data_IF_706311742182
#
_entry.id   IF_706311742182
#
_cell.length_a   1.000
_cell.length_b   1.000
_cell.length_c   1.000
_cell.angle_alpha   90.00
_cell.angle_beta   90.00
_cell.angle_gamma   90.00
#
_symmetry.space_group_name_H-M   'P 1'
#
loop_
_entity.id
_entity.type
_entity.pdbx_description
1 polymer ?
#
# COMPACT_ATOMS: atom_id res chain seq x y z
N UNK A 1 -39.77 -0.57 73.77
CA UNK A 1 -39.86 -0.95 73.32
C UNK A 1 -39.94 -0.81 71.76
N UNK A 2 -38.78 -0.50 70.89
CA UNK A 2 -38.94 -0.06 69.64
C UNK A 2 -37.98 -1.21 68.85
N UNK A 3 -38.96 -1.28 67.37
CA UNK A 3 -38.08 -1.70 66.36
C UNK A 3 -37.68 -0.60 65.55
N UNK A 4 -36.99 -1.19 65.38
CA UNK A 4 -36.18 -0.51 64.30
C UNK A 4 -36.17 -1.36 62.61
N UNK A 5 -36.67 -0.90 61.98
CA UNK A 5 -36.90 -1.55 60.63
C UNK A 5 -35.35 -0.72 59.54
N UNK A 6 -34.53 -2.18 59.13
CA UNK A 6 -33.65 -1.82 58.37
C UNK A 6 -34.29 -1.99 56.94
N UNK A 7 -34.04 -0.78 56.49
CA UNK A 7 -34.62 -0.70 54.60
C UNK A 7 -33.07 -1.00 54.22
N UNK A 8 -32.97 -2.21 53.47
CA UNK A 8 -32.31 -2.48 52.83
C UNK A 8 -32.26 -1.89 51.10
N UNK A 9 -31.62 -0.99 50.78
CA UNK A 9 -31.60 -0.21 49.46
C UNK A 9 -30.71 -1.34 48.48
N UNK A 10 -31.48 -1.99 47.48
CA UNK A 10 -30.75 -2.73 46.31
C UNK A 10 -30.38 -1.72 45.51
N UNK A 11 -29.39 -1.64 45.37
CA UNK A 11 -28.51 -0.78 44.01
C UNK A 11 -28.18 -1.70 43.25
N UNK A 12 -29.12 -1.86 41.80
CA UNK A 12 -28.85 -2.63 40.50
C UNK A 12 -27.91 -1.59 39.91
N UNK A 13 -26.48 -2.07 39.69
CA UNK A 13 -25.80 -1.62 38.84
C UNK A 13 -26.21 -2.27 37.24
N UNK A 14 -27.13 -0.96 36.80
CA UNK A 14 -26.76 -1.64 35.26
C UNK A 14 -26.01 -1.65 34.72
N UNK A 15 -25.29 -2.97 34.29
CA UNK A 15 -24.22 -3.15 32.87
C UNK A 15 -24.68 -2.14 31.95
N UNK A 16 -24.45 -1.37 31.42
CA UNK A 16 -24.47 -1.28 30.03
C UNK A 16 -23.42 -1.95 29.38
N UNK A 17 -24.00 -2.66 28.45
CA UNK A 17 -23.21 -3.83 27.74
C UNK A 17 -22.81 -2.85 26.41
N UNK A 18 -22.21 -1.76 26.42
CA UNK A 18 -21.19 -1.43 24.97
C UNK A 18 -21.04 -2.43 24.38
N UNK A 19 -22.17 -2.32 23.53
CA UNK A 19 -22.01 -3.24 21.75
C UNK A 19 -20.52 -2.56 21.08
N UNK A 20 -19.36 -3.35 21.42
CA UNK A 20 -18.59 -2.94 20.21
C UNK A 20 -19.15 -3.41 18.82
N UNK A 21 -19.04 -2.21 18.17
CA UNK A 21 -19.29 -2.41 17.02
C UNK A 21 -18.24 -3.28 16.38
N UNK A 22 -18.53 -3.84 15.79
CA UNK A 22 -17.75 -5.34 15.14
C UNK A 22 -17.35 -4.84 13.43
N UNK A 23 -16.11 -4.53 13.53
CA UNK A 23 -15.45 -3.69 12.38
C UNK A 23 -16.08 -5.31 11.43
N UNK A 24 -16.48 -4.45 9.56
CA UNK A 24 -16.86 -5.17 8.63
C UNK A 24 -15.52 -5.71 7.74
N UNK A 25 -15.82 -6.85 7.11
CA UNK A 25 -14.81 -7.64 5.80
C UNK A 25 -15.00 -6.76 4.36
N UNK A 26 -14.31 -6.45 3.74
CA UNK A 26 -14.48 -6.45 2.40
C UNK A 26 -13.48 -7.65 1.51
N UNK A 27 -14.06 -7.82 0.39
CA UNK A 27 -13.65 -9.17 0.03
C UNK A 27 -14.09 -9.13 -1.63
N UNK A 28 -13.61 -9.80 -2.06
CA UNK A 28 -13.73 -9.91 -3.93
C UNK A 28 -12.33 -10.32 -5.00
N UNK A 29 -12.37 -9.82 -5.91
CA UNK A 29 -11.84 -10.15 -7.08
C UNK A 29 -11.06 -8.32 -7.94
N UNK A 30 -9.98 -8.54 -8.73
CA UNK A 30 -9.43 -8.43 -9.36
C UNK A 30 -9.18 -8.98 -10.49
N UNK A 31 -9.54 -8.49 -11.68
CA UNK A 31 -9.00 -9.14 -13.24
C UNK A 31 -8.19 -7.85 -14.00
N UNK A 32 -7.12 -8.11 -14.54
CA UNK A 32 -6.40 -6.87 -15.08
C UNK A 32 -6.43 -7.86 -16.87
N UNK A 33 -6.92 -6.47 -17.03
CA UNK A 33 -7.40 -6.67 -18.96
C UNK A 33 -6.16 -5.95 -19.58
N UNK A 34 -5.81 -6.26 -21.11
CA UNK A 34 -5.11 -5.97 -21.53
C UNK A 34 -5.18 -5.62 -23.17
N UNK A 35 -4.90 -5.06 -23.76
CA UNK A 35 -5.45 -4.57 -25.17
C UNK A 35 -4.60 -5.63 -25.95
N UNK A 36 -5.60 -5.92 -27.18
CA UNK A 36 -4.96 -6.70 -27.91
C UNK A 36 -4.88 -6.51 -28.68
N UNK A 37 -3.83 -6.95 -30.37
CA UNK A 37 -3.59 -6.23 -31.30
C UNK A 37 -4.33 -5.66 -32.25
N UNK A 38 -5.43 -6.19 -32.28
CA UNK A 38 -7.13 -5.71 -32.64
C UNK A 38 -7.71 -4.91 -31.77
N UNK A 39 -7.22 -4.36 -30.92
CA UNK A 39 -7.47 -3.09 -29.85
C UNK A 39 -8.65 -3.77 -28.53
N UNK A 40 -9.10 -4.87 -29.04
CA UNK A 40 -9.89 -5.38 -27.36
C UNK A 40 -9.34 -5.74 -26.82
N UNK A 41 -10.39 -5.84 -25.45
CA UNK A 41 -9.94 -5.94 -24.02
C UNK A 41 -9.68 -7.38 -23.51
N UNK A 42 -9.16 -7.81 -23.61
CA UNK A 42 -8.88 -9.70 -22.73
C UNK A 42 -8.25 -9.97 -21.70
N UNK A 43 -8.54 -10.75 -20.85
CA UNK A 43 -7.78 -11.19 -19.55
C UNK A 43 -6.64 -11.52 -19.87
N UNK A 44 -5.63 -10.47 -18.63
CA UNK A 44 -4.10 -10.94 -18.94
C UNK A 44 -4.15 -12.35 -17.83
N UNK A 45 -4.62 -13.49 -17.03
CA UNK A 45 -4.50 -14.36 -16.63
C UNK A 45 -3.77 -13.91 -15.39
N UNK A 46 -2.71 -13.33 -15.35
CA UNK A 46 -2.30 -12.78 -13.76
C UNK A 46 -2.21 -11.35 -13.11
N UNK A 47 -3.34 -11.41 -12.15
CA UNK A 47 -3.75 -10.39 -11.65
C UNK A 47 -2.82 -10.02 -10.07
N UNK A 48 -1.53 -10.62 -10.06
CA UNK A 48 -0.76 -10.26 -9.14
C UNK A 48 0.00 -8.47 -9.21
N UNK A 49 -0.06 -7.66 -8.22
CA UNK A 49 0.79 -6.81 -7.22
C UNK A 49 -0.35 -5.54 -7.96
N UNK A 50 -1.68 -5.93 -7.91
CA UNK A 50 -2.42 -4.52 -7.90
C UNK A 50 -2.94 -4.38 -6.11
N UNK A 51 -2.77 -3.33 -5.59
CA UNK A 51 -3.11 -2.78 -4.49
C UNK A 51 -4.59 -2.30 -4.26
N UNK A 52 -5.11 -3.00 -3.20
CA UNK A 52 -6.76 -2.89 -3.04
C UNK A 52 -6.48 -1.73 -1.42
N UNK A 53 -6.97 -1.04 -1.42
CA UNK A 53 -7.12 -0.17 -0.31
C UNK A 53 -8.62 0.93 0.23
N UNK A 54 -8.52 0.84 1.54
CA UNK A 54 -9.99 1.84 1.71
C UNK A 54 -9.08 3.67 1.67
N UNK A 55 -10.12 4.57 1.84
CA UNK A 55 -10.28 5.51 2.18
C UNK A 55 -10.99 6.17 3.01
N UNK A 56 -11.34 7.35 3.74
CA UNK A 56 -12.68 7.52 4.45
C UNK A 56 -12.56 7.21 5.96
N UNK A 57 -11.09 6.73 6.01
CA UNK A 57 -10.81 6.47 7.92
C UNK A 57 -9.20 7.05 7.86
N UNK A 58 -8.63 6.97 9.38
CA UNK A 58 -7.39 6.52 9.51
C UNK A 58 -7.32 5.53 10.54
N UNK A 59 -5.96 4.87 10.29
CA UNK A 59 -5.30 4.09 11.62
C UNK A 59 -4.15 4.52 11.72
N UNK A 60 -3.44 4.46 13.35
CA UNK A 60 -1.95 4.20 13.46
C UNK A 60 -1.28 3.70 12.84
N UNK A 61 0.03 3.69 12.34
CA UNK A 61 0.95 3.17 11.48
C UNK A 61 1.14 2.08 12.39
N UNK A 62 1.30 0.65 11.61
CA UNK A 62 1.95 -0.55 12.22
C UNK A 62 3.39 -0.32 13.16
N UNK A 63 3.72 -0.68 14.14
CA UNK A 63 5.09 -0.91 14.33
C UNK A 63 5.99 -1.92 13.36
N UNK A 64 5.55 -2.30 13.27
CA UNK A 64 6.57 -3.25 11.67
C UNK A 64 7.42 -2.44 10.90
N UNK A 65 8.61 -2.14 10.51
CA UNK A 65 9.51 -1.82 10.02
C UNK A 65 9.52 -2.22 8.47
N UNK A 66 8.87 -1.82 7.06
CA UNK A 66 9.04 -2.61 6.08
C UNK A 66 10.31 -2.38 5.35
N UNK A 67 10.67 -3.34 4.48
CA UNK A 67 12.00 -3.32 3.84
C UNK A 67 12.38 -3.34 2.07
N UNK A 68 12.43 -2.74 1.72
CA UNK A 68 13.12 -2.39 0.16
C UNK A 68 14.74 -2.97 -0.27
N UNK A 69 14.60 -4.06 -0.80
CA UNK A 69 15.98 -4.69 -0.74
C UNK A 69 16.21 -4.39 -2.34
N UNK A 70 17.68 -3.75 -2.74
CA UNK A 70 18.23 -3.58 -3.97
C UNK A 70 18.89 -4.83 -4.15
N UNK A 71 18.67 -5.84 -5.51
CA UNK A 71 19.37 -7.13 -5.66
C UNK A 71 18.64 -7.57 -7.22
N UNK A 72 19.75 -7.73 -7.66
CA UNK A 72 19.66 -7.90 -9.16
C UNK A 72 19.45 -6.52 -9.98
N UNK A 73 19.87 -5.69 -9.71
CA UNK A 73 19.42 -4.28 -10.62
C UNK A 73 17.84 -4.26 -10.53
N UNK A 74 17.17 -4.19 -9.19
CA UNK A 74 15.60 -4.34 -9.17
C UNK A 74 15.44 -3.79 -7.66
N UNK A 75 14.42 -2.91 -7.56
CA UNK A 75 13.78 -2.81 -5.66
C UNK A 75 12.85 -3.98 -5.35
N UNK A 76 12.96 -4.61 -4.13
CA UNK A 76 12.00 -6.02 -4.22
C UNK A 76 11.63 -5.74 -2.72
N UNK A 77 10.00 -5.33 -2.38
CA UNK A 77 9.17 -5.21 -3.42
C UNK A 77 9.38 -4.17 -5.05
N UNK A 78 8.90 -4.32 -5.93
CA UNK A 78 9.03 -3.25 -6.36
C UNK A 78 7.66 -2.51 -6.52
N UNK A 79 6.98 -2.56 -5.87
CA UNK A 79 5.15 -1.83 -5.26
C UNK A 79 5.62 -2.28 -3.16
N UNK A 80 5.42 -1.38 -2.72
CA UNK A 80 5.63 -1.69 -1.76
C UNK A 80 4.36 -0.77 -0.91
N UNK A 81 3.06 -0.94 -0.42
CA UNK A 81 2.14 -0.56 0.46
C UNK A 81 2.45 -0.15 1.63
N UNK A 82 2.38 1.07 2.30
CA UNK A 82 2.50 1.35 3.52
C UNK A 82 1.63 2.20 4.58
N UNK A 83 1.35 2.01 5.33
CA UNK A 83 0.33 3.13 6.20
C UNK A 83 1.55 4.24 6.59
N UNK A 84 1.11 5.78 6.24
CA UNK A 84 1.82 7.02 6.76
C UNK A 84 2.24 7.09 8.15
N UNK A 85 3.54 7.43 8.59
CA UNK A 85 4.13 7.71 9.55
C UNK A 85 4.85 6.13 9.32
N UNK A 86 4.91 5.09 8.93
CA UNK A 86 6.14 4.06 8.95
C UNK A 86 7.27 4.87 8.02
N UNK A 87 8.43 4.05 8.66
CA UNK A 87 9.69 4.37 8.60
C UNK A 87 10.18 2.64 7.63
N UNK A 88 10.64 3.27 6.14
CA UNK A 88 10.90 2.28 4.97
C UNK A 88 12.82 1.53 5.30
N UNK A 89 13.17 0.84 5.61
CA UNK A 89 14.35 0.40 5.29
C UNK A 89 14.84 0.25 3.92
N UNK A 90 16.03 0.67 3.43
CA UNK A 90 16.53 0.26 2.01
C UNK A 90 17.99 -0.16 2.19
N UNK A 91 18.17 -1.28 1.79
CA UNK A 91 19.32 -2.45 1.80
C UNK A 91 20.19 -2.79 0.82
N UNK A 92 21.48 -1.99 0.24
CA UNK A 92 21.62 -2.85 -0.67
C UNK A 92 22.47 -4.06 -0.04
N UNK A 93 21.85 -5.31 -0.98
CA UNK A 93 21.81 -6.50 -0.68
C UNK A 93 22.26 -7.42 -2.27
N UNK A 94 23.00 -6.04 -3.36
CA UNK A 94 23.61 -6.42 -4.76
C UNK A 94 25.15 -6.15 -4.75
N UNK A 95 25.54 -6.81 -5.85
CA UNK A 95 27.09 -6.70 -5.38
C UNK A 95 27.95 -5.36 -6.14
N UNK A 96 27.15 -4.81 -6.76
CA UNK A 96 26.90 -3.33 -7.38
C UNK A 96 26.74 -2.35 -6.13
N UNK A 97 26.65 -0.97 -6.71
CA UNK A 97 26.92 0.27 -6.55
C UNK A 97 25.71 0.77 -6.43
N UNK A 98 24.26 1.03 -5.83
CA UNK A 98 23.00 1.57 -6.51
C UNK A 98 22.85 2.71 -5.58
N UNK A 99 21.52 3.73 -6.02
CA UNK A 99 21.51 4.61 -4.95
C UNK A 99 19.67 4.65 -5.13
N UNK A 100 19.25 5.37 -3.77
CA UNK A 100 17.45 5.43 -3.99
C UNK A 100 17.67 6.79 -3.48
N UNK A 101 16.73 7.18 -4.83
CA UNK A 101 16.19 8.97 -4.41
C UNK A 101 14.96 8.50 -5.16
N UNK A 102 14.04 9.73 -4.94
CA UNK A 102 12.94 9.88 -5.24
C UNK A 102 12.36 11.75 -5.47
N UNK A 103 11.60 12.11 -6.21
CA UNK A 103 11.15 13.32 -6.28
C UNK A 103 9.87 13.31 -6.31
N UNK A 104 8.95 12.78 -5.99
CA UNK A 104 7.89 12.94 -5.53
C UNK A 104 7.39 14.21 -4.71
N UNK A 105 6.29 14.55 -4.87
CA UNK A 105 5.59 15.70 -3.84
C UNK A 105 5.50 14.88 -2.60
N UNK A 106 4.61 13.75 -2.44
CA UNK A 106 4.70 13.40 -0.97
C UNK A 106 5.77 12.95 -0.08
N UNK A 107 6.71 12.47 -0.63
CA UNK A 107 8.35 12.25 0.05
C UNK A 107 9.17 12.59 -0.93
N UNK A 108 10.32 13.87 -0.75
CA UNK A 108 11.60 13.82 -2.00
C UNK A 108 12.63 13.62 -1.21
N UNK A 109 13.82 12.62 -1.01
CA UNK A 109 15.00 12.18 -0.67
C UNK A 109 15.83 11.14 -1.79
N UNK A 110 17.31 11.53 -0.92
CA UNK A 110 18.16 10.77 -1.48
C UNK A 110 19.06 10.61 -0.74
N UNK A 111 19.31 9.05 -0.71
CA UNK A 111 20.23 7.97 0.09
C UNK A 111 21.32 7.88 -0.32
N UNK A 112 21.97 8.87 -1.39
CA UNK A 112 23.12 8.87 -1.44
C UNK A 112 23.36 7.17 -2.03
N UNK A 113 24.75 6.75 -2.04
CA UNK A 113 25.16 5.53 -2.55
C UNK A 113 25.72 4.53 -1.27
N UNK A 114 24.68 4.01 -0.32
CA UNK A 114 25.23 2.93 0.21
C UNK A 114 25.99 1.96 -0.41
N UNK A 115 26.91 0.82 0.26
CA UNK A 115 27.63 -0.36 0.18
C UNK A 115 26.84 -1.33 0.48
N UNK A 116 27.80 -2.57 0.17
CA UNK A 116 26.83 -3.64 -0.18
C UNK A 116 26.52 -4.15 1.41
N UNK A 117 25.57 -4.26 1.78
CA UNK A 117 25.22 -4.72 2.98
C UNK A 117 24.19 -3.70 3.91
N UNK A 118 24.97 -2.15 3.88
CA UNK A 118 24.14 -1.27 4.10
C UNK A 118 22.95 -0.81 3.86
N UNK A 119 22.25 -0.43 5.41
CA UNK A 119 20.43 0.26 4.85
C UNK A 119 20.23 1.69 5.09
N UNK A 120 19.73 2.09 4.84
CA UNK A 120 19.23 3.74 5.23
C UNK A 120 17.71 4.05 5.18
N UNK A 121 16.76 4.79 6.09
CA UNK A 121 15.75 4.29 6.52
C UNK A 121 15.49 6.16 5.99
N UNK A 122 14.11 5.73 5.62
CA UNK A 122 13.35 7.42 5.31
C UNK A 122 11.46 6.72 6.06
N UNK A 123 11.29 7.78 7.24
CA UNK A 123 10.12 8.18 6.98
C UNK A 123 9.15 8.77 6.60
N UNK A 124 7.81 8.70 6.10
CA UNK A 124 6.44 8.69 5.28
C UNK A 124 5.56 8.96 5.67
N UNK A 125 5.39 10.65 5.73
CA UNK A 125 4.61 11.77 6.45
C UNK A 125 3.47 11.76 6.00
N UNK A 126 3.24 11.56 4.50
CA UNK A 126 1.73 12.20 4.12
C UNK A 126 2.10 10.95 3.03
N UNK A 127 0.17 10.88 2.70
CA UNK A 127 -0.46 9.93 2.37
C UNK A 127 0.31 10.36 0.39
N UNK A 128 0.24 9.02 -0.31
CA UNK A 128 0.37 9.17 -1.75
C UNK A 128 1.25 8.12 -2.26
N UNK A 129 1.50 8.65 -3.66
CA UNK A 129 2.71 7.71 -4.74
C UNK A 129 4.02 8.12 -4.60
N UNK A 130 4.78 7.80 -3.95
CA UNK A 130 6.41 8.14 -4.03
C UNK A 130 7.21 6.89 -4.91
N UNK A 131 6.96 7.53 -6.00
CA UNK A 131 8.62 6.70 -6.84
C UNK A 131 9.63 6.83 -6.40
N UNK A 132 10.35 5.59 -6.33
CA UNK A 132 11.95 5.28 -5.95
C UNK A 132 12.67 5.11 -6.83
N UNK A 133 13.52 5.85 -7.33
CA UNK A 133 14.66 5.54 -8.66
C UNK A 133 16.29 5.05 -8.06
N UNK A 134 17.21 4.37 -8.77
CA UNK A 134 18.25 4.91 -9.06
C UNK A 134 18.99 5.66 -9.67
N UNK A 135 19.99 6.43 -9.30
CA UNK A 135 20.51 7.42 -10.33
C UNK A 135 21.51 6.43 -11.05
N UNK A 136 21.71 5.45 -11.28
CA UNK A 136 22.98 5.04 -11.18
C UNK A 136 22.28 3.90 -12.98
N UNK A 137 21.17 2.79 -12.61
CA UNK A 137 20.84 1.94 -13.43
C UNK A 137 19.14 3.00 -13.61
N UNK A 138 18.96 2.77 -15.06
CA UNK A 138 17.46 3.92 -15.78
C UNK A 138 16.83 2.54 -15.06
N UNK A 139 16.79 1.34 -15.06
CA UNK A 139 15.80 0.35 -14.56
C UNK A 139 15.26 0.06 -14.15
N UNK A 140 16.01 0.32 -12.67
CA UNK A 140 15.44 0.36 -11.72
C UNK A 140 14.91 1.65 -10.98
N UNK A 141 13.35 1.27 -10.81
CA UNK A 141 12.25 1.68 -10.69
C UNK A 141 11.47 0.76 -9.38
N UNK A 142 10.90 1.84 -8.33
CA UNK A 142 9.90 1.09 -7.26
C UNK A 142 8.73 2.00 -7.25
N UNK A 143 8.08 1.74 -6.55
CA UNK A 143 6.50 2.69 -6.42
C UNK A 143 6.61 2.42 -4.83
N UNK A 144 6.25 3.53 -3.75
CA UNK A 144 5.79 3.07 -1.99
C UNK A 144 4.35 4.11 -2.45
N UNK A 145 3.75 3.07 -1.88
CA UNK A 145 2.22 3.68 -1.71
C UNK A 145 2.07 4.32 -0.53
N UNK A 146 1.58 5.22 0.20
CA UNK A 146 1.40 5.66 1.47
C UNK A 146 -0.02 5.91 1.60
N UNK A 147 -0.07 4.76 2.58
CA UNK A 147 -1.99 4.79 2.63
C UNK A 147 -2.23 5.61 4.19
N UNK A 148 -3.62 6.21 4.49
CA UNK A 148 -4.10 6.56 5.54
C UNK A 148 -4.33 5.34 6.58
N UNK A 149 -4.64 4.19 6.20
CA UNK A 149 -4.85 2.96 6.84
C UNK A 149 -4.54 1.97 6.72
N UNK A 150 -4.35 1.01 7.14
CA UNK A 150 -3.78 -0.46 7.31
C UNK A 150 -5.13 -1.65 6.78
N UNK A 151 -6.04 -0.91 5.94
CA UNK A 151 -6.85 -1.79 5.24
C UNK A 151 -6.74 -1.83 3.86
N UNK A 152 -5.51 -2.21 3.45
CA UNK A 152 -4.89 -2.46 1.99
C UNK A 152 -4.77 -3.96 1.96
N UNK A 153 -4.57 -4.45 0.53
CA UNK A 153 -4.46 -6.11 0.38
C UNK A 153 -3.60 -5.50 -1.10
N UNK A 154 -2.26 -6.70 -1.13
CA UNK A 154 -2.01 -7.10 -2.87
C UNK A 154 -2.13 -7.90 -3.02
N UNK A 155 -2.99 -8.09 -4.59
CA UNK A 155 -3.59 -9.25 -4.61
C UNK A 155 -2.03 -10.67 -5.14
N UNK A 156 -2.18 -11.56 -5.53
CA UNK A 156 -1.57 -12.66 -6.36
C UNK A 156 -2.27 -12.82 -7.41
N UNK A 157 -1.41 -13.89 -7.94
CA UNK A 157 -2.30 -14.32 -10.18
C UNK A 157 -3.50 -14.29 -9.63
N UNK A 158 -4.93 -14.91 -8.99
CA UNK A 158 -5.85 -15.06 -9.07
C UNK A 158 -6.46 -13.65 -8.47
N UNK A 159 -6.00 -12.53 -8.07
CA UNK A 159 -6.38 -11.53 -8.28
C UNK A 159 -7.39 -11.44 -7.28
N UNK A 160 -8.06 -11.99 -6.20
CA UNK A 160 -8.27 -12.17 -5.01
C UNK A 160 -7.76 -11.21 -3.72
N UNK A 161 -8.66 -10.47 -3.20
CA UNK A 161 -8.19 -9.56 -2.04
C UNK A 161 -9.23 -9.70 -0.61
N UNK A 162 -9.00 -9.71 0.45
CA UNK A 162 -9.70 -9.78 1.72
C UNK A 162 -9.15 -8.58 2.56
N UNK A 163 -9.80 -7.24 2.84
CA UNK A 163 -9.84 -6.02 3.91
C UNK A 163 -10.12 -6.51 5.14
N UNK A 164 -9.84 -6.78 6.17
CA UNK A 164 -10.62 -6.72 7.89
C UNK A 164 -10.39 -5.97 8.23
N UNK A 165 -10.89 -5.35 9.58
CA UNK A 165 -11.37 -4.29 10.62
C UNK A 165 -11.54 -2.74 10.09
N UNK A 166 -12.56 -3.44 9.04
CA UNK A 166 -13.40 -1.93 8.02
C UNK A 166 -14.14 -1.30 8.98
N UNK A 167 -14.47 0.20 9.82
CA UNK A 167 -15.53 0.32 10.19
C UNK A 167 -16.45 0.81 9.35
N UNK A 168 -17.60 0.26 9.93
CA UNK A 168 -18.83 0.04 8.98
C UNK A 168 -19.36 1.75 8.79
N UNK A 169 -19.57 1.96 7.77
CA UNK A 169 -19.82 3.22 6.37
C UNK A 169 -19.59 3.21 5.09
N UNK A 170 -19.14 4.41 4.95
CA UNK A 170 -19.21 4.47 3.21
C UNK A 170 -18.02 4.55 2.95
N UNK A 171 -17.13 4.21 2.22
CA UNK A 171 -16.08 4.17 2.10
C UNK A 171 -15.57 4.26 0.32
N UNK A 172 -14.49 4.55 -0.04
CA UNK A 172 -14.16 4.81 -1.31
C UNK A 172 -13.13 3.58 -1.65
N UNK A 173 -13.22 2.33 -1.94
CA UNK A 173 -12.44 1.21 -2.34
C UNK A 173 -11.73 1.61 -3.65
N UNK A 174 -10.32 1.64 -4.14
CA UNK A 174 -9.34 1.86 -4.56
C UNK A 174 -8.81 0.57 -5.27
N UNK A 175 -8.72 0.16 -7.05
CA UNK A 175 -8.07 -0.70 -6.95
C UNK A 175 -6.24 0.19 -7.81
N UNK A 176 -5.27 0.03 -7.21
CA UNK A 176 -4.44 0.79 -7.55
C UNK A 176 -3.21 -0.50 -8.63
N UNK A 177 -2.50 -0.11 -9.55
CA UNK A 177 -1.34 -0.72 -10.08
C UNK A 177 -0.62 0.45 -11.15
N UNK A 178 0.79 0.26 -10.92
CA UNK A 178 1.56 0.99 -11.95
C UNK A 178 1.63 0.88 -13.47
N UNK A 179 0.82 -0.03 -14.07
CA UNK A 179 0.43 -0.18 -15.32
C UNK A 179 -0.88 0.10 -15.56
N UNK A 180 -1.99 0.74 -14.40
CA UNK A 180 -3.60 1.08 -15.00
C UNK A 180 -3.29 2.66 -14.40
N UNK A 181 -4.55 3.34 -14.86
CA UNK A 181 -5.36 3.90 -14.04
C UNK A 181 -6.11 3.51 -13.30
N UNK A 182 -5.84 4.13 -11.54
CA UNK A 182 -6.63 3.67 -10.78
C UNK A 182 -8.53 3.75 -11.02
N UNK A 183 -9.06 2.62 -10.40
CA UNK A 183 -10.34 2.15 -10.10
C UNK A 183 -10.90 2.61 -8.91
N UNK A 184 -11.83 3.60 -9.02
CA UNK A 184 -12.65 3.55 -7.57
C UNK A 184 -13.89 3.54 -7.77
N UNK A 185 -14.26 3.01 -6.42
CA UNK A 185 -15.46 2.71 -6.01
C UNK A 185 -16.36 2.93 -4.98
N UNK A 186 -17.24 3.47 -4.63
CA UNK A 186 -17.81 3.48 -3.27
C UNK A 186 -18.72 2.45 -2.82
N UNK A 187 -18.27 2.25 -1.76
CA UNK A 187 -19.21 0.80 -0.82
C UNK A 187 -19.71 1.03 0.58
N UNK A 188 -20.33 0.69 0.95
CA UNK A 188 -21.30 0.52 2.25
C UNK A 188 -20.76 -0.78 3.31
N UNK A 189 -20.32 -0.63 4.28
CA UNK A 189 -19.61 -1.44 4.93
C UNK A 189 -20.41 -1.59 6.45
N UNK A 190 -21.36 -2.98 6.68
CA UNK A 190 -22.12 -2.64 7.77
C UNK A 190 -20.97 -3.92 8.75
N UNK A 191 -21.32 -3.56 10.13
CA UNK A 191 -20.79 -4.40 11.51
C UNK A 191 -20.82 -5.41 11.24
N UNK A 192 -20.06 -6.61 10.92
CA UNK A 192 -19.46 -7.94 10.91
C UNK A 192 -20.47 -8.92 9.97
N UNK A 193 -20.37 -7.99 9.10
CA UNK A 193 -20.68 -7.99 7.10
C UNK A 193 -19.89 -8.41 5.95
N UNK A 194 -19.49 -9.43 5.33
CA UNK A 194 -19.09 -8.99 4.07
C UNK A 194 -19.49 -8.28 3.01
N UNK A 195 -18.80 -7.33 2.32
CA UNK A 195 -19.22 -6.60 1.48
C UNK A 195 -18.58 -7.40 0.42
N UNK A 196 -19.03 -7.59 -0.99
CA UNK A 196 -17.92 -8.26 -2.09
C UNK A 196 -18.31 -7.69 -3.21
N UNK A 197 -17.35 -7.03 -4.09
CA UNK A 197 -16.63 -6.46 -4.91
C UNK A 197 -16.00 -7.02 -5.88
N UNK A 198 -16.14 -6.72 -7.16
CA UNK A 198 -15.46 -6.77 -8.61
C UNK A 198 -14.81 -5.87 -8.79
N UNK A 199 -14.13 -5.92 -9.71
CA UNK A 199 -13.19 -4.95 -10.02
C UNK A 199 -12.43 -5.13 -11.67
N UNK A 200 -11.80 -4.18 -12.60
CA UNK A 200 -11.51 -4.82 -13.90
C UNK A 200 -10.46 -3.29 -13.51
N UNK A 201 -9.29 -3.67 -14.15
CA UNK A 201 -8.18 -2.62 -14.71
C UNK A 201 -7.36 -2.84 -15.95
N UNK A 202 -7.63 -2.16 -16.70
CA UNK A 202 -6.91 -1.98 -17.86
C UNK A 202 -5.38 -1.58 -17.93
N UNK A 203 -4.92 -2.60 -18.44
CA UNK A 203 -3.01 -2.04 -18.51
C UNK A 203 -3.05 -0.93 -19.24
N UNK A 204 -2.28 -0.25 -19.16
CA UNK A 204 -1.34 0.86 -20.12
C UNK A 204 0.12 0.57 -20.36
N UNK A 205 0.54 0.97 -20.96
CA UNK A 205 1.94 0.93 -21.29
C UNK A 205 2.54 1.60 -20.24
N UNK A 206 3.34 1.10 -19.08
CA UNK A 206 4.24 1.76 -18.35
C UNK A 206 5.86 2.03 -19.01
N UNK A 207 5.65 3.47 -18.78
CA UNK A 207 7.37 3.92 -19.51
C UNK A 207 7.81 4.04 -18.25
N UNK A 208 8.79 3.15 -17.84
CA UNK A 208 9.65 2.81 -16.74
C UNK A 208 11.28 4.50 -17.23
N UNK A 209 11.17 4.87 -18.62
CA UNK A 209 11.64 6.14 -18.68
C UNK A 209 11.98 7.20 -17.67
N UNK A 210 12.56 7.52 -17.30
CA UNK A 210 13.00 8.07 -16.38
C UNK A 210 14.35 9.43 -16.53
N UNK A 211 14.63 10.81 -15.45
CA UNK A 211 15.80 11.28 -15.65
C UNK A 211 16.88 10.82 -14.33
N UNK A 212 17.76 10.76 -13.98
CA UNK A 212 18.81 10.76 -12.62
C UNK A 212 18.11 12.12 -12.16
N UNK A 213 18.65 11.97 -10.85
CA UNK A 213 18.42 12.44 -10.07
C UNK A 213 18.10 13.97 -9.87
N UNK A 214 18.99 14.55 -10.98
CA UNK A 214 19.25 16.48 -10.88
C UNK A 214 18.41 16.71 -12.47
N UNK A 215 17.46 16.03 -13.18
CA UNK A 215 16.76 16.27 -14.38
C UNK A 215 17.68 15.67 -16.09
N UNK A 216 18.75 14.53 -15.54
CA UNK A 216 19.98 14.73 -16.41
C UNK A 216 19.35 13.39 -17.07
N UNK A 217 19.38 12.83 -18.88
CA UNK A 217 20.05 11.62 -18.81
C UNK A 217 20.83 10.60 -17.91
N UNK A 218 20.56 9.28 -18.37
CA UNK A 218 21.58 8.41 -18.04
C UNK A 218 22.43 8.53 -18.85
N UNK A 219 23.82 8.19 -17.73
CA UNK A 219 25.20 8.23 -18.97
C UNK A 219 25.46 7.10 -18.76
N UNK A 220 26.02 6.04 -20.02
CA UNK A 220 26.73 4.87 -19.88
C UNK A 220 28.11 4.97 -19.10
N UNK A 221 28.12 4.62 -18.34
CA UNK A 221 29.27 4.19 -17.66
C UNK A 221 30.33 3.05 -18.49
N UNK A 222 31.14 3.48 -18.76
CA UNK A 222 31.93 2.65 -19.69
C UNK A 222 32.75 1.30 -18.92
N UNK A 223 32.37 -0.08 -19.08
CA UNK A 223 32.94 -1.17 -18.05
C UNK A 223 31.92 -1.08 -17.27
N UNK A 224 30.96 -0.10 -17.03
CA UNK A 224 30.08 -0.55 -15.67
C UNK A 224 28.85 -1.48 -16.47
N UNK A 225 28.71 -2.32 -15.84
CA UNK A 225 27.66 -3.51 -15.82
C UNK A 225 26.16 -3.06 -16.15
#
# INVERSE_FOLDING_TARGET
LGSSALVLSLALLGFALTSQATDGTVEGTVRLLTRTEDGKLAPKGDASGVVLYLTGFSQPAPKEMPRISQRNKTFIPDVLPIVVGQTVEFTNEDNLIHNVFSTSKARRFDLGKPRVGESREVEFDKTGVVDIYCDIHEEMVGTILVLPNQAFAVTGADGKFTLRGVPSGRHALFAWSRRSEPQRVEIDVKNGETTAVALELVETKFDTKHVGKFGQPYRKLPGYP
#
